data_IF_308896150885
#
_entry.id   IF_308896150885
#
_cell.length_a   1.000
_cell.length_b   1.000
_cell.length_c   1.000
_cell.angle_alpha   90.00
_cell.angle_beta   90.00
_cell.angle_gamma   90.00
#
_symmetry.space_group_name_H-M   'P 1'
#
loop_
_entity.id
_entity.type
_entity.pdbx_description
1 polymer ?
#
# COMPACT_ATOMS: atom_id res chain seq x y z
N UNK A 1 11.94 -79.05 4.56
CA UNK A 1 13.23 -79.76 4.41
C UNK A 1 13.54 -79.77 3.19
N UNK A 2 14.67 -79.58 2.55
CA UNK A 2 16.18 -78.79 2.80
C UNK A 2 16.79 -78.65 1.77
N UNK A 3 17.66 -77.09 2.34
CA UNK A 3 18.98 -76.47 2.00
C UNK A 3 19.30 -77.04 0.39
N UNK A 4 19.70 -75.50 0.08
CA UNK A 4 20.72 -75.42 -0.92
C UNK A 4 22.10 -74.71 -0.11
N UNK A 5 23.39 -74.87 -0.94
CA UNK A 5 23.87 -73.98 -2.88
C UNK A 5 24.53 -74.87 -3.61
N UNK A 6 25.39 -74.70 -3.98
CA UNK A 6 25.95 -73.19 -4.56
C UNK A 6 26.84 -73.53 -5.93
N UNK A 7 27.25 -72.77 -6.59
CA UNK A 7 27.72 -71.51 -7.22
C UNK A 7 29.38 -72.04 -7.23
N UNK A 8 30.06 -71.25 -8.41
CA UNK A 8 29.83 -70.68 -9.90
C UNK A 8 31.47 -71.23 -10.43
N UNK A 9 31.79 -70.97 -11.75
CA UNK A 9 33.05 -70.11 -12.43
C UNK A 9 32.10 -69.65 -14.01
N UNK A 10 33.24 -68.99 -14.99
CA UNK A 10 34.72 -68.59 -14.74
C UNK A 10 34.95 -67.29 -15.46
N UNK A 11 36.25 -66.96 -14.99
CA UNK A 11 37.26 -65.90 -15.80
C UNK A 11 36.83 -64.65 -15.94
N UNK A 12 37.61 -63.92 -15.39
CA UNK A 12 38.75 -62.72 -15.81
C UNK A 12 37.88 -61.75 -16.50
N UNK A 13 38.89 -60.36 -16.26
CA UNK A 13 39.22 -59.07 -16.89
C UNK A 13 39.00 -57.39 -17.17
N UNK A 14 39.39 -57.50 -15.78
CA UNK A 14 40.03 -55.99 -15.58
C UNK A 14 40.94 -55.69 -13.84
N UNK A 15 41.76 -54.32 -14.39
CA UNK A 15 42.46 -54.29 -12.95
C UNK A 15 41.94 -52.99 -12.55
N UNK A 16 42.36 -52.82 -10.80
CA UNK A 16 40.99 -51.66 -10.32
C UNK A 16 42.75 -51.47 -9.89
N UNK A 17 43.19 -50.00 -10.31
CA UNK A 17 43.87 -49.22 -10.23
C UNK A 17 43.28 -48.53 -8.83
N UNK A 18 44.97 -48.32 -7.92
CA UNK A 18 44.21 -47.95 -6.25
C UNK A 18 44.09 -46.03 -6.53
N UNK A 19 42.70 -45.54 -6.69
CA UNK A 19 42.92 -44.20 -6.48
C UNK A 19 41.71 -43.76 -5.04
N UNK A 20 42.76 -43.76 -3.99
CA UNK A 20 42.57 -43.71 -2.84
C UNK A 20 42.07 -41.96 -2.54
N UNK A 21 41.47 -41.68 -3.21
CA UNK A 21 40.93 -40.02 -2.76
C UNK A 21 39.53 -39.82 -1.53
N UNK A 22 39.66 -40.77 -0.68
CA UNK A 22 38.43 -40.93 0.32
C UNK A 22 39.00 -39.80 1.76
N UNK A 23 39.64 -39.16 1.29
CA UNK A 23 40.66 -38.64 2.58
C UNK A 23 41.07 -37.24 2.52
N UNK A 24 40.18 -36.30 1.61
CA UNK A 24 40.78 -34.85 1.83
C UNK A 24 39.66 -33.87 1.96
N UNK A 25 39.05 -34.12 2.92
CA UNK A 25 38.04 -33.01 3.41
C UNK A 25 38.37 -33.04 4.75
N UNK A 26 39.24 -32.58 5.37
CA UNK A 26 39.83 -32.06 7.01
C UNK A 26 40.89 -30.87 6.70
N UNK A 27 41.56 -30.92 6.10
CA UNK A 27 42.92 -29.74 6.19
C UNK A 27 42.81 -28.72 5.49
N UNK A 28 42.23 -27.59 6.05
CA UNK A 28 42.44 -26.54 6.15
C UNK A 28 43.32 -25.71 6.05
N UNK A 29 44.35 -25.93 4.66
CA UNK A 29 45.60 -25.32 4.63
C UNK A 29 46.19 -24.19 5.71
N UNK A 30 46.89 -24.33 6.38
CA UNK A 30 47.32 -23.58 7.07
C UNK A 30 48.56 -22.93 6.45
N UNK A 31 48.11 -22.09 5.48
CA UNK A 31 48.92 -21.44 4.82
C UNK A 31 49.43 -19.75 5.79
N UNK A 32 51.01 -20.32 6.46
CA UNK A 32 51.83 -19.87 7.56
C UNK A 32 51.82 -18.95 7.17
N UNK A 33 51.30 -17.19 6.23
CA UNK A 33 51.46 -16.40 6.07
C UNK A 33 52.62 -16.07 6.55
N UNK A 34 53.57 -16.10 6.33
CA UNK A 34 55.13 -15.24 7.15
C UNK A 34 54.87 -14.09 7.34
N UNK A 35 54.39 -13.06 8.30
CA UNK A 35 54.27 -11.40 8.53
C UNK A 35 55.75 -10.98 8.07
N UNK A 36 56.50 -10.87 6.98
CA UNK A 36 57.24 -9.87 6.94
C UNK A 36 57.39 -8.83 7.44
N UNK A 37 58.95 -8.14 7.54
CA UNK A 37 58.73 -7.06 8.27
C UNK A 37 57.99 -6.09 6.84
N UNK A 38 58.18 -6.09 5.61
CA UNK A 38 57.70 -5.67 4.38
C UNK A 38 56.34 -5.34 4.47
N UNK A 39 55.62 -6.36 4.65
CA UNK A 39 54.18 -6.70 4.91
C UNK A 39 53.72 -5.58 6.11
N UNK A 40 54.35 -5.31 7.13
CA UNK A 40 54.02 -4.35 8.43
C UNK A 40 54.66 -3.40 7.71
N UNK A 41 55.22 -2.64 7.27
CA UNK A 41 55.74 -1.33 7.02
C UNK A 41 54.51 -1.09 5.70
N UNK A 42 54.27 -2.08 4.67
CA UNK A 42 53.35 -1.83 3.98
C UNK A 42 51.70 -1.35 4.67
N UNK A 43 51.42 -2.06 5.56
CA UNK A 43 50.20 -1.61 6.64
C UNK A 43 50.24 -1.03 7.07
N UNK A 44 51.75 -0.35 7.54
CA UNK A 44 51.46 1.13 8.34
C UNK A 44 51.10 2.40 7.30
N UNK A 45 51.77 2.02 6.45
CA UNK A 45 51.45 3.01 5.33
C UNK A 45 50.06 2.80 4.60
N UNK A 46 49.54 2.02 4.48
CA UNK A 46 47.96 2.06 4.17
C UNK A 46 47.39 2.50 5.35
N UNK A 47 47.59 2.13 6.85
CA UNK A 47 46.82 2.55 7.50
C UNK A 47 46.94 4.39 7.51
N UNK A 48 48.29 5.06 7.45
CA UNK A 48 48.63 6.22 7.38
C UNK A 48 47.76 6.90 6.28
N UNK A 49 47.44 6.64 5.29
CA UNK A 49 47.10 6.83 4.07
C UNK A 49 45.62 7.10 4.86
N UNK A 50 45.31 5.83 4.97
CA UNK A 50 43.55 5.98 6.16
C UNK A 50 43.35 6.68 6.45
N UNK A 51 43.57 7.08 7.46
CA UNK A 51 43.60 8.06 8.30
C UNK A 51 43.45 9.68 8.05
N UNK A 52 44.51 10.06 7.10
CA UNK A 52 44.37 11.49 6.31
C UNK A 52 43.17 11.31 5.42
N UNK A 53 43.28 10.39 4.73
CA UNK A 53 42.09 10.28 3.53
C UNK A 53 40.78 10.19 4.76
N UNK A 54 40.40 9.68 5.72
CA UNK A 54 39.26 9.87 6.33
C UNK A 54 39.02 11.07 7.30
N UNK A 55 40.14 11.75 7.70
CA UNK A 55 40.32 12.50 8.27
C UNK A 55 39.78 14.23 6.80
N UNK A 56 40.44 13.77 6.05
CA UNK A 56 40.53 15.19 4.65
C UNK A 56 39.34 15.36 3.94
N UNK A 57 39.32 14.06 3.26
CA UNK A 57 38.36 13.76 2.20
C UNK A 57 36.95 13.80 2.45
N UNK A 58 36.53 13.90 3.62
CA UNK A 58 35.06 14.44 3.88
C UNK A 58 34.69 15.83 3.66
N UNK A 59 35.67 16.76 4.07
CA UNK A 59 35.27 17.73 4.46
C UNK A 59 36.18 18.60 2.67
N UNK A 60 36.88 17.83 2.26
CA UNK A 60 36.57 18.69 0.84
C UNK A 60 35.55 17.74 0.05
N UNK A 61 34.72 16.78 0.52
CA UNK A 61 33.57 16.81 -0.61
C UNK A 61 32.26 17.87 0.04
N UNK A 62 32.90 18.30 1.16
CA UNK A 62 31.51 18.98 1.75
C UNK A 62 31.89 20.39 1.25
N UNK A 63 33.35 20.76 0.97
CA UNK A 63 33.37 22.48 0.37
C UNK A 63 33.17 22.18 -1.27
N UNK A 64 33.39 21.13 -1.60
CA UNK A 64 33.68 21.02 -3.14
C UNK A 64 31.83 21.01 -3.53
N UNK A 65 31.16 19.97 -3.08
CA UNK A 65 29.89 19.31 -3.29
C UNK A 65 29.04 19.78 -3.02
N UNK A 66 28.79 19.49 -1.53
CA UNK A 66 27.83 19.55 -0.57
C UNK A 66 27.64 20.95 -0.28
N UNK A 67 28.17 21.60 -0.44
CA UNK A 67 27.76 22.89 -0.16
C UNK A 67 27.11 23.76 -1.32
N UNK A 68 27.32 23.30 -2.74
CA UNK A 68 26.15 23.75 -3.68
C UNK A 68 25.37 22.85 -4.36
N UNK A 69 24.68 21.87 -3.14
CA UNK A 69 23.03 21.38 -3.11
C UNK A 69 22.57 22.48 -2.37
N UNK A 70 21.48 22.32 -2.50
CA UNK A 70 20.41 22.80 -1.44
C UNK A 70 19.86 21.91 -0.09
N UNK A 71 21.05 21.07 0.40
CA UNK A 71 20.75 20.20 1.56
C UNK A 71 20.98 21.43 2.90
N UNK A 72 20.33 20.45 3.79
CA UNK A 72 20.32 21.39 5.29
C UNK A 72 21.71 20.88 5.75
N UNK A 73 21.46 22.08 7.06
CA UNK A 73 23.11 21.26 7.78
C UNK A 73 23.06 19.78 8.01
N UNK A 74 22.07 18.97 8.78
CA UNK A 74 21.91 17.68 8.99
C UNK A 74 22.22 16.62 8.18
N UNK A 75 21.77 16.92 6.58
CA UNK A 75 22.23 15.67 5.42
C UNK A 75 23.23 15.93 4.94
N UNK A 76 24.16 17.26 5.43
CA UNK A 76 25.39 17.64 5.35
C UNK A 76 26.53 16.92 5.93
N UNK A 77 26.35 17.12 6.93
CA UNK A 77 27.10 16.28 8.35
C UNK A 77 26.58 14.76 8.27
N UNK A 78 25.44 13.81 7.99
CA UNK A 78 25.06 13.14 7.76
C UNK A 78 26.11 12.39 6.47
N UNK A 79 25.94 12.90 5.79
CA UNK A 79 26.59 12.41 4.29
C UNK A 79 28.43 12.74 4.21
N UNK A 80 29.00 13.52 5.26
CA UNK A 80 30.31 13.83 5.41
C UNK A 80 30.87 12.57 6.64
N UNK A 81 29.63 12.14 8.01
CA UNK A 81 29.91 11.23 8.92
C UNK A 81 30.04 9.95 7.78
N UNK A 82 29.05 9.54 6.73
CA UNK A 82 28.95 8.16 6.32
C UNK A 82 30.00 7.82 5.44
N UNK A 83 30.83 9.23 4.66
CA UNK A 83 31.59 9.19 3.97
C UNK A 83 33.31 8.84 4.53
N UNK A 84 32.73 9.53 5.95
CA UNK A 84 34.33 9.11 6.30
C UNK A 84 34.64 7.48 7.01
N UNK A 85 33.16 7.24 7.38
CA UNK A 85 32.63 5.47 7.95
C UNK A 85 33.25 4.69 6.77
N UNK A 86 32.68 4.97 5.38
CA UNK A 86 33.15 4.00 4.29
C UNK A 86 34.86 3.59 4.08
N UNK A 87 35.24 5.59 4.46
CA UNK A 87 36.65 5.07 4.15
C UNK A 87 37.38 4.49 5.02
N UNK A 88 37.28 4.45 6.39
CA UNK A 88 37.70 3.91 7.38
C UNK A 88 37.31 2.19 7.33
N UNK A 89 36.18 2.16 7.15
CA UNK A 89 36.12 0.77 6.83
C UNK A 89 37.12 0.14 5.83
N UNK A 90 37.10 0.39 4.30
CA UNK A 90 37.75 0.02 3.39
C UNK A 90 38.78 -0.07 3.69
N UNK A 91 39.86 1.34 4.76
CA UNK A 91 41.54 1.44 4.80
C UNK A 91 41.87 0.50 5.90
N UNK A 92 40.59 -0.20 6.72
CA UNK A 92 40.62 -1.19 7.43
C UNK A 92 41.47 -2.42 7.02
N UNK A 93 40.08 -3.03 6.10
CA UNK A 93 39.91 -3.96 5.24
C UNK A 93 41.58 -4.03 4.72
N UNK A 94 42.10 -3.10 4.18
CA UNK A 94 43.35 -3.17 3.17
C UNK A 94 44.36 -3.04 4.17
N UNK A 95 44.25 -2.52 5.02
CA UNK A 95 45.86 -2.95 6.09
C UNK A 95 44.89 -4.25 6.72
N UNK A 96 44.29 -4.66 7.13
CA UNK A 96 44.16 -6.54 7.83
C UNK A 96 44.87 -7.07 6.26
N UNK A 97 44.46 -7.26 5.04
CA UNK A 97 44.55 -7.43 3.74
C UNK A 97 46.47 -7.87 3.81
N UNK A 98 47.28 -6.22 3.93
CA UNK A 98 48.17 -6.41 3.60
C UNK A 98 49.32 -6.41 4.81
N UNK A 99 48.54 -6.70 6.05
CA UNK A 99 49.12 -7.66 7.22
C UNK A 99 49.84 -8.97 6.93
N UNK A 100 48.63 -9.77 5.99
CA UNK A 100 48.56 -11.47 5.51
C UNK A 100 47.71 -11.97 6.48
N UNK A 101 47.03 -11.47 7.58
CA UNK A 101 46.11 -11.69 8.38
C UNK A 101 44.87 -12.37 7.53
N UNK A 102 44.78 -13.76 6.93
CA UNK A 102 43.66 -14.17 6.37
C UNK A 102 42.73 -13.92 6.37
N UNK A 103 42.19 -13.41 5.14
CA UNK A 103 41.01 -13.04 4.98
C UNK A 103 39.94 -13.84 5.39
N UNK A 104 39.85 -15.11 5.51
CA UNK A 104 39.42 -16.30 5.91
C UNK A 104 38.76 -16.44 7.27
N UNK A 105 39.42 -15.88 8.12
CA UNK A 105 39.73 -15.48 9.16
C UNK A 105 38.67 -14.81 9.64
N UNK A 106 38.41 -13.60 8.98
CA UNK A 106 37.50 -12.40 9.24
C UNK A 106 36.26 -12.40 8.19
N UNK A 107 36.50 -13.18 7.11
CA UNK A 107 34.97 -13.40 6.40
C UNK A 107 33.79 -13.68 6.98
N UNK A 108 33.91 -14.69 7.51
CA UNK A 108 32.91 -14.85 8.53
C UNK A 108 32.37 -13.98 9.35
N UNK A 109 32.52 -13.05 9.78
CA UNK A 109 32.54 -11.78 11.08
C UNK A 109 32.00 -10.95 9.65
N UNK A 110 32.42 -10.61 8.62
CA UNK A 110 32.07 -9.40 7.86
C UNK A 110 31.17 -9.69 7.37
N UNK A 111 30.87 -11.11 7.17
CA UNK A 111 29.61 -11.73 6.20
C UNK A 111 28.38 -11.72 7.10
N UNK A 112 28.80 -11.59 8.54
CA UNK A 112 27.60 -11.29 9.38
C UNK A 112 27.03 -10.37 9.65
N UNK A 113 28.15 -9.27 9.51
CA UNK A 113 27.90 -7.84 9.87
C UNK A 113 27.01 -7.08 8.88
N UNK A 114 27.93 -7.53 7.44
CA UNK A 114 26.75 -7.01 6.37
C UNK A 114 25.96 -7.59 6.16
N UNK A 115 25.20 -8.67 6.21
CA UNK A 115 24.13 -9.68 6.30
C UNK A 115 23.22 -8.59 7.61
N UNK A 116 23.31 -8.84 8.73
CA UNK A 116 22.62 -7.64 9.96
C UNK A 116 22.68 -6.19 9.59
N UNK A 117 23.50 -5.69 9.12
CA UNK A 117 23.30 -4.81 8.40
C UNK A 117 21.93 -4.62 7.23
N UNK A 118 22.29 -5.29 6.12
CA UNK A 118 21.39 -5.55 4.82
C UNK A 118 19.92 -5.93 5.70
N UNK A 119 19.93 -6.69 6.53
CA UNK A 119 18.25 -6.52 7.28
C UNK A 119 17.99 -5.11 7.82
N UNK A 120 18.99 -4.88 8.41
CA UNK A 120 18.43 -3.31 9.23
C UNK A 120 18.60 -2.02 8.23
N UNK A 121 18.58 -2.09 7.15
CA UNK A 121 18.48 -1.19 6.06
C UNK A 121 17.91 -1.57 4.77
N UNK A 122 16.50 -3.06 5.34
CA UNK A 122 16.29 -3.64 4.05
C UNK A 122 14.36 -2.15 3.78
N UNK A 123 14.08 -2.11 5.06
CA UNK A 123 13.06 -1.30 4.51
C UNK A 123 12.63 -0.12 4.33
N UNK A 124 14.10 0.53 4.60
CA UNK A 124 14.52 1.71 3.76
C UNK A 124 14.57 1.60 2.30
N UNK A 125 15.34 0.58 1.56
CA UNK A 125 15.60 0.03 0.78
C UNK A 125 14.35 -0.03 -0.17
N UNK A 126 13.49 -0.80 0.47
CA UNK A 126 12.05 -1.49 -0.12
C UNK A 126 11.44 0.22 -0.43
N UNK A 127 11.42 1.00 0.62
CA UNK A 127 10.73 2.40 0.15
C UNK A 127 11.03 3.51 -0.66
N UNK A 128 12.65 3.16 -0.94
CA UNK A 128 13.17 4.21 -1.87
C UNK A 128 13.16 4.01 -3.50
N UNK A 129 13.41 2.13 -3.23
CA UNK A 129 12.84 1.46 -4.71
C UNK A 129 11.67 1.66 -5.17
N UNK A 130 10.95 1.16 -4.41
CA UNK A 130 8.96 1.95 -4.67
C UNK A 130 8.49 3.72 -4.57
N UNK A 131 9.61 4.68 -4.27
CA UNK A 131 9.41 5.93 -4.66
C UNK A 131 10.08 5.99 -6.12
N UNK A 132 10.75 5.15 -6.47
CA UNK A 132 11.46 4.86 -7.59
C UNK A 132 10.12 4.01 -8.95
N UNK A 133 9.76 3.57 -8.26
CA UNK A 133 8.61 2.94 -9.17
C UNK A 133 7.50 3.74 -9.24
N UNK A 134 7.52 4.41 -8.18
CA UNK A 134 5.66 5.47 -8.38
C UNK A 134 6.36 6.50 -9.47
N UNK A 135 7.51 6.90 -9.10
CA UNK A 135 7.82 7.82 -10.24
C UNK A 135 7.87 7.68 -11.31
N UNK A 136 8.20 7.02 -11.82
CA UNK A 136 8.10 5.80 -13.63
C UNK A 136 7.33 4.67 -14.01
N UNK A 137 6.24 4.50 -13.20
CA UNK A 137 4.97 3.73 -13.38
C UNK A 137 3.77 4.23 -13.40
N UNK A 138 4.19 5.59 -12.50
CA UNK A 138 2.61 6.34 -12.17
C UNK A 138 1.47 5.81 -11.77
N UNK A 139 1.50 4.85 -10.80
CA UNK A 139 -0.05 4.23 -10.42
C UNK A 139 -0.53 5.42 -9.35
N UNK A 140 0.12 6.29 -9.02
CA UNK A 140 -0.07 7.25 -8.34
C UNK A 140 0.14 8.56 -8.68
N UNK A 141 -0.43 9.85 -8.80
CA UNK A 141 0.22 11.09 -9.12
C UNK A 141 0.11 12.38 -7.81
N UNK A 142 0.56 13.14 -7.96
CA UNK A 142 0.16 14.23 -7.43
C UNK A 142 -0.91 14.84 -7.62
N UNK A 143 -2.19 15.54 -7.10
CA UNK A 143 -3.08 15.91 -7.00
C UNK A 143 -4.57 13.96 -7.50
N UNK A 144 -4.05 12.91 -7.18
CA UNK A 144 -4.70 11.70 -7.30
C UNK A 144 -5.75 12.05 -6.33
N UNK A 145 -6.71 11.61 -6.61
CA UNK A 145 -7.55 11.00 -5.09
C UNK A 145 -7.53 9.63 -5.02
N UNK A 146 -7.14 9.29 -3.58
CA UNK A 146 -6.86 7.47 -3.67
C UNK A 146 -7.29 7.15 -2.48
N UNK A 147 -7.95 5.67 -2.25
CA UNK A 147 -8.12 4.82 -0.83
C UNK A 147 -7.00 4.15 -0.46
N UNK A 148 -6.66 4.04 0.73
CA UNK A 148 -5.80 2.98 1.32
C UNK A 148 -6.08 2.78 2.60
N UNK A 149 -6.34 2.04 2.90
CA UNK A 149 -6.94 0.76 3.76
C UNK A 149 -8.87 1.71 3.87
N UNK A 150 -8.89 2.52 5.05
CA UNK A 150 -10.29 2.94 5.36
C UNK A 150 -10.08 4.62 5.40
N UNK A 151 -8.56 4.95 4.65
CA UNK A 151 -8.86 6.42 4.61
C UNK A 151 -8.89 7.08 3.00
N UNK A 152 -9.63 7.65 2.65
CA UNK A 152 -9.42 8.45 1.59
C UNK A 152 -8.79 9.85 1.43
N UNK A 153 -8.30 10.20 0.63
CA UNK A 153 -7.66 11.34 0.37
C UNK A 153 -7.07 11.92 -0.92
N UNK A 154 -6.41 12.94 -1.00
CA UNK A 154 -6.25 13.59 -2.51
C UNK A 154 -4.06 13.01 -2.16
N UNK A 155 -3.58 12.70 -3.06
CA UNK A 155 -1.94 12.75 -3.09
C UNK A 155 -1.45 14.26 -2.96
N UNK A 156 -0.79 14.70 -2.19
CA UNK A 156 -0.59 16.42 -1.90
C UNK A 156 0.82 15.85 -2.32
N UNK A 157 1.90 14.87 -2.00
CA UNK A 157 3.28 15.02 -2.39
C UNK A 157 4.27 14.02 -2.66
N UNK A 158 4.38 13.57 -2.88
CA UNK A 158 5.57 11.92 -3.14
C UNK A 158 6.56 12.96 -3.40
N UNK A 159 7.69 11.85 -1.64
CA UNK A 159 8.92 11.96 -1.44
C UNK A 159 9.98 10.46 -1.55
N UNK A 160 11.01 10.17 -1.80
CA UNK A 160 11.93 9.40 -1.63
C UNK A 160 11.54 8.10 -0.77
N UNK A 161 11.26 8.60 0.33
CA UNK A 161 10.38 7.26 1.31
C UNK A 161 9.10 7.29 1.80
N UNK A 162 8.38 8.05 1.22
CA UNK A 162 7.04 8.03 1.78
C UNK A 162 6.19 9.06 0.71
N UNK A 163 5.22 8.94 0.63
CA UNK A 163 4.21 9.77 0.12
C UNK A 163 2.75 10.23 1.10
N UNK A 164 2.40 11.80 1.12
CA UNK A 164 1.40 12.25 1.88
C UNK A 164 0.26 12.80 1.56
N UNK A 165 -0.94 12.23 2.01
CA UNK A 165 -2.04 12.26 1.32
C UNK A 165 -2.73 13.36 1.87
N UNK A 166 -3.71 14.36 1.79
CA UNK A 166 -4.57 14.82 2.85
C UNK A 166 -6.14 13.98 2.61
N UNK A 167 -6.30 14.47 4.12
CA UNK A 167 -7.82 13.58 4.09
C UNK A 167 -8.67 14.93 3.78
N UNK A 168 -10.12 14.67 3.71
CA UNK A 168 -10.88 15.71 3.63
C UNK A 168 -11.45 16.57 4.57
N UNK A 169 -10.88 16.08 5.99
CA UNK A 169 -10.74 16.50 6.86
C UNK A 169 -9.28 17.38 7.32
N UNK A 170 -8.28 17.89 5.92
CA UNK A 170 -7.42 18.55 5.93
C UNK A 170 -6.09 18.35 6.62
N UNK A 171 -6.22 16.64 7.14
CA UNK A 171 -5.08 16.03 7.60
C UNK A 171 -4.19 15.34 6.47
N UNK A 172 -2.47 15.51 6.75
CA UNK A 172 -1.79 15.34 6.37
C UNK A 172 -1.30 13.62 7.13
N UNK A 173 -1.76 12.67 6.40
CA UNK A 173 -1.40 11.10 6.52
C UNK A 173 0.00 10.95 5.65
N UNK A 174 1.23 10.27 6.35
CA UNK A 174 2.01 10.37 5.79
C UNK A 174 2.46 8.85 5.30
N UNK A 175 2.33 8.00 4.19
CA UNK A 175 2.16 7.06 3.77
C UNK A 175 3.26 6.36 3.55
N UNK A 176 4.26 5.13 4.16
CA UNK A 176 5.27 4.68 3.19
C UNK A 176 4.92 4.33 1.69
N UNK A 177 6.19 4.36 1.47
CA UNK A 177 5.94 4.56 -0.62
C UNK A 177 5.64 2.96 -0.68
N UNK A 178 6.75 1.70 -0.06
CA UNK A 178 6.32 0.33 -0.11
C UNK A 178 4.93 -0.25 -0.23
N UNK A 179 3.84 0.57 0.79
CA UNK A 179 2.64 0.14 0.69
C UNK A 179 1.82 0.57 -0.46
N UNK A 180 2.11 1.49 -1.50
CA UNK A 180 1.25 1.82 -2.28
C UNK A 180 2.08 0.93 -3.75
N UNK A 181 2.85 -0.38 -3.54
CA UNK A 181 3.50 -1.10 -4.15
C UNK A 181 3.26 -2.53 -4.16
N UNK A 182 3.57 -2.68 -2.27
CA UNK A 182 2.61 -4.34 -2.18
C UNK A 182 1.12 -3.88 -1.52
N UNK A 183 0.89 -2.94 -1.39
CA UNK A 183 -0.70 -3.42 -0.68
C UNK A 183 -1.71 -3.10 -2.07
N UNK A 184 -2.67 -2.76 -1.27
CA UNK A 184 -4.06 -2.88 -2.14
C UNK A 184 -4.48 -0.84 -2.02
N UNK A 185 -4.64 -0.40 -2.99
CA UNK A 185 -4.94 0.65 -2.84
C UNK A 185 -6.29 0.86 -4.12
N UNK A 186 -6.87 1.80 -3.80
CA UNK A 186 -8.10 2.42 -5.38
C UNK A 186 -7.35 3.93 -5.49
N UNK A 187 -7.22 3.81 -6.90
CA UNK A 187 -6.96 5.34 -7.42
C UNK A 187 -8.25 5.46 -8.37
N UNK A 188 -9.04 7.22 -7.64
CA UNK A 188 -10.29 6.90 -8.09
C UNK A 188 -10.31 8.42 -9.50
N UNK A 189 -8.97 8.47 -9.99
CA UNK A 189 -8.26 9.59 -11.28
C UNK A 189 -7.38 9.13 -12.29
N UNK A 190 -7.18 7.75 -12.12
CA UNK A 190 -5.84 7.41 -12.62
C UNK A 190 -5.68 7.39 -14.44
N UNK A 191 -6.92 6.59 -14.57
CA UNK A 191 -7.33 7.27 -15.89
C UNK A 191 -8.49 7.73 -16.68
N UNK A 192 -9.62 7.60 -15.77
CA UNK A 192 -10.27 8.27 -15.81
C UNK A 192 -11.05 8.53 -14.57
N UNK A 193 -10.97 10.28 -14.06
CA UNK A 193 -11.92 10.41 -12.97
C UNK A 193 -13.17 9.90 -12.83
N UNK A 194 -13.75 10.02 -14.30
CA UNK A 194 -15.61 9.23 -14.07
C UNK A 194 -15.99 8.78 -12.93
N UNK A 195 -16.66 8.74 -12.42
CA UNK A 195 -17.52 7.92 -11.48
C UNK A 195 -18.51 7.74 -11.42
N UNK A 196 -19.44 6.40 -10.75
CA UNK A 196 -21.01 6.39 -10.55
C UNK A 196 -21.30 6.56 -9.29
N UNK A 197 -22.07 7.41 -9.15
CA UNK A 197 -22.94 7.54 -7.74
C UNK A 197 -24.35 7.13 -8.36
N UNK A 198 -24.52 6.14 -7.30
CA UNK A 198 -26.32 5.17 -6.54
C UNK A 198 -26.76 6.23 -5.67
N UNK A 199 -27.98 6.78 -6.06
CA UNK A 199 -28.68 6.74 -4.95
C UNK A 199 -30.09 6.07 -4.97
N UNK A 200 -30.15 5.29 -3.99
CA UNK A 200 -31.54 4.03 -3.85
C UNK A 200 -32.61 4.99 -3.03
N UNK A 201 -33.85 4.94 -3.96
CA UNK A 201 -34.89 5.52 -3.72
C UNK A 201 -35.79 3.96 -3.16
N UNK A 202 -36.69 4.24 -2.34
CA UNK A 202 -38.40 4.02 -2.15
C UNK A 202 -38.84 4.57 -1.92
N UNK A 203 -40.06 3.71 -2.71
CA UNK A 203 -41.78 4.65 -3.08
C UNK A 203 -42.66 3.18 -2.77
N UNK A 204 -43.78 4.13 -2.19
CA UNK A 204 -45.01 3.14 -1.61
C UNK A 204 -45.53 2.15 -2.32
N UNK A 205 -45.73 1.31 -2.20
CA UNK A 205 -46.78 0.17 -3.12
C UNK A 205 -48.26 0.47 -4.01
N UNK A 206 -48.16 0.43 -4.77
CA UNK A 206 -49.28 1.41 -5.92
C UNK A 206 -48.80 2.49 -6.44
N UNK A 207 -47.75 2.80 -6.14
CA UNK A 207 -47.15 3.96 -6.50
C UNK A 207 -46.95 3.80 -8.40
N UNK A 208 -47.06 4.86 -9.44
CA UNK A 208 -46.61 4.63 -10.77
C UNK A 208 -45.56 3.99 -10.92
N UNK A 209 -44.80 3.13 -11.86
CA UNK A 209 -43.23 2.63 -11.82
C UNK A 209 -43.07 3.69 -13.14
N UNK A 210 -43.62 4.03 -14.01
CA UNK A 210 -43.36 4.58 -15.02
C UNK A 210 -43.25 6.58 -14.85
N UNK A 211 -43.91 6.69 -13.76
CA UNK A 211 -44.34 7.85 -13.74
C UNK A 211 -42.93 8.56 -12.37
N UNK A 212 -42.11 7.32 -11.52
CA UNK A 212 -41.23 7.27 -10.75
C UNK A 212 -40.16 7.99 -11.86
N UNK A 213 -39.96 6.75 -12.79
CA UNK A 213 -38.48 6.57 -13.70
C UNK A 213 -38.63 7.94 -14.56
N UNK A 214 -39.62 8.71 -14.57
CA UNK A 214 -39.33 9.77 -15.63
C UNK A 214 -39.38 10.97 -14.60
N UNK A 215 -39.48 10.92 -12.90
CA UNK A 215 -39.41 11.84 -12.19
C UNK A 215 -37.85 11.88 -11.69
N UNK A 216 -37.18 10.76 -11.53
CA UNK A 216 -35.85 10.66 -10.74
C UNK A 216 -35.13 10.91 -12.12
N UNK A 217 -35.37 10.61 -13.37
CA UNK A 217 -34.69 10.76 -14.74
C UNK A 217 -34.66 12.42 -14.95
N UNK A 218 -35.94 12.88 -14.39
CA UNK A 218 -35.79 14.54 -14.98
C UNK A 218 -34.72 15.47 -13.63
N UNK A 219 -34.60 14.68 -12.64
CA UNK A 219 -33.71 15.21 -11.39
C UNK A 219 -32.11 14.80 -11.73
N UNK A 220 -32.22 13.84 -12.12
CA UNK A 220 -30.66 13.83 -12.31
C UNK A 220 -30.31 15.01 -13.74
N UNK A 221 -31.24 15.01 -14.79
CA UNK A 221 -31.11 15.54 -16.20
C UNK A 221 -30.86 17.05 -15.60
N UNK A 222 -31.48 17.81 -14.94
CA UNK A 222 -31.26 18.93 -13.81
C UNK A 222 -30.27 19.70 -12.97
N UNK A 223 -29.18 18.50 -12.67
CA UNK A 223 -27.82 18.42 -11.84
C UNK A 223 -27.00 19.04 -13.14
N UNK A 224 -26.25 20.27 -13.02
CA UNK A 224 -24.97 20.48 -13.88
C UNK A 224 -23.71 19.79 -13.21
N UNK A 225 -23.74 19.07 -12.19
CA UNK A 225 -22.69 18.11 -12.30
C UNK A 225 -22.46 16.79 -12.29
N UNK A 226 -23.73 16.43 -13.10
CA UNK A 226 -24.27 15.38 -13.78
C UNK A 226 -23.53 15.05 -15.45
N UNK A 227 -22.79 14.21 -15.49
CA UNK A 227 -22.53 13.88 -16.94
C UNK A 227 -23.71 13.49 -17.83
N UNK A 228 -24.06 13.89 -19.10
CA UNK A 228 -24.87 13.18 -20.02
C UNK A 228 -24.07 12.19 -20.62
N UNK A 229 -23.16 12.07 -20.61
CA UNK A 229 -22.68 10.73 -21.24
C UNK A 229 -21.43 10.21 -20.44
N UNK A 230 -21.77 9.07 -19.71
CA UNK A 230 -22.57 7.84 -19.91
C UNK A 230 -24.28 8.30 -19.05
N UNK A 231 -24.98 8.05 -19.91
CA UNK A 231 -26.21 8.61 -19.46
C UNK A 231 -27.23 8.36 -18.29
N UNK A 232 -27.51 9.26 -17.57
CA UNK A 232 -27.98 8.64 -16.07
C UNK A 232 -29.31 7.34 -16.66
N UNK A 233 -29.31 6.43 -15.15
CA UNK A 233 -30.43 5.00 -15.77
C UNK A 233 -31.13 5.15 -14.71
N UNK A 234 -32.29 4.84 -14.28
CA UNK A 234 -33.23 4.70 -13.22
C UNK A 234 -33.48 3.10 -13.67
N UNK A 235 -33.25 2.64 -12.42
CA UNK A 235 -33.54 0.82 -12.04
C UNK A 235 -34.39 0.57 -11.36
N UNK A 236 -35.40 -0.15 -11.87
CA UNK A 236 -36.25 -0.90 -10.70
C UNK A 236 -35.48 -2.18 -10.27
N UNK A 237 -35.15 -2.06 -8.88
CA UNK A 237 -34.47 -3.51 -8.15
C UNK A 237 -35.43 -4.42 -7.77
N UNK A 238 -36.73 -4.11 -7.27
CA UNK A 238 -37.13 -5.19 -6.98
C UNK A 238 -38.79 -4.31 -5.61
N UNK A 239 -39.01 -5.27 -5.12
CA UNK A 239 -40.14 -5.61 -4.49
C UNK A 239 -39.50 -5.63 -2.68
N UNK A 240 -39.07 -4.56 -2.12
CA UNK A 240 -38.64 -4.37 -0.65
C UNK A 240 -39.71 -4.93 0.20
N UNK A 241 -39.34 -4.26 1.49
CA UNK A 241 -39.89 -4.97 2.86
C UNK A 241 -41.57 -3.84 2.98
N UNK A 242 -40.90 -3.11 2.42
CA UNK A 242 -42.29 -1.80 2.73
C UNK A 242 -41.92 -0.80 1.69
N UNK A 243 -41.79 -0.94 0.52
CA UNK A 243 -41.53 -0.37 -0.39
C UNK A 243 -41.29 -1.00 -1.91
N UNK A 244 -41.25 -0.37 -2.84
CA UNK A 244 -40.65 -0.67 -4.53
C UNK A 244 -39.41 0.54 -4.71
N UNK A 245 -38.17 -0.47 -4.94
CA UNK A 245 -36.99 -0.50 -4.69
C UNK A 245 -36.87 0.38 -5.97
N UNK A 246 -36.08 1.28 -6.20
CA UNK A 246 -35.55 1.92 -7.31
C UNK A 246 -34.24 2.72 -6.94
N UNK A 247 -33.26 2.23 -7.78
CA UNK A 247 -31.76 2.86 -7.99
C UNK A 247 -31.45 4.32 -9.12
N UNK A 248 -31.65 5.27 -8.50
CA UNK A 248 -31.07 6.76 -9.83
C UNK A 248 -29.45 6.04 -9.42
N UNK A 249 -29.28 5.95 -10.92
CA UNK A 249 -27.51 5.91 -11.17
C UNK A 249 -26.68 6.71 -11.82
N UNK A 250 -26.49 7.67 -11.55
CA UNK A 250 -25.61 8.82 -12.42
C UNK A 250 -23.69 8.80 -11.99
N UNK A 251 -23.46 9.90 -13.60
CA UNK A 251 -21.85 9.95 -13.33
C UNK A 251 -21.53 11.04 -13.19
N UNK A 252 -20.20 11.02 -12.36
CA UNK A 252 -19.73 12.58 -11.68
C UNK A 252 -18.61 12.65 -12.67
N UNK A 253 -17.76 13.96 -12.97
CA UNK A 253 -16.31 14.28 -13.63
C UNK A 253 -15.66 13.82 -12.32
N UNK A 254 -15.76 13.50 -11.15
CA UNK A 254 -14.67 13.56 -10.16
C UNK A 254 -15.74 12.74 -8.78
N UNK A 255 -14.69 12.50 -8.21
CA UNK A 255 -15.45 12.21 -6.37
C UNK A 255 -15.39 12.85 -5.66
N UNK A 256 -14.93 14.43 -5.88
CA UNK A 256 -14.90 15.64 -5.37
C UNK A 256 -16.63 16.29 -4.85
N UNK A 257 -17.33 15.68 -6.40
CA UNK A 257 -18.79 15.85 -6.28
C UNK A 257 -19.77 15.41 -5.76
N UNK A 258 -19.33 14.13 -5.17
CA UNK A 258 -20.18 12.76 -4.99
C UNK A 258 -20.80 13.11 -3.61
N UNK A 259 -20.52 13.69 -2.67
CA UNK A 259 -21.40 14.34 -1.39
C UNK A 259 -22.27 15.68 -1.62
N UNK A 260 -21.79 16.51 -2.35
CA UNK A 260 -22.94 17.68 -2.95
C UNK A 260 -23.67 17.38 -4.14
N UNK A 261 -23.17 16.40 -4.84
CA UNK A 261 -24.26 15.91 -5.36
C UNK A 261 -25.43 15.19 -4.93
N UNK A 262 -24.97 14.25 -4.40
CA UNK A 262 -25.51 13.15 -3.68
C UNK A 262 -26.56 13.93 -2.43
N UNK A 263 -26.28 15.07 -1.73
CA UNK A 263 -27.79 15.97 -1.04
C UNK A 263 -28.10 16.69 -1.95
N UNK A 264 -27.91 17.04 -3.16
CA UNK A 264 -28.83 18.00 -4.49
C UNK A 264 -29.37 17.13 -4.58
N UNK A 265 -29.32 15.55 -5.27
CA UNK A 265 -30.04 15.10 -5.48
C UNK A 265 -31.44 14.19 -4.77
N UNK A 266 -30.69 14.42 -3.45
CA UNK A 266 -32.06 13.60 -2.58
C UNK A 266 -32.94 14.78 -2.01
N UNK A 267 -32.32 15.85 -1.99
CA UNK A 267 -33.54 17.14 -1.63
C UNK A 267 -33.98 17.84 -3.02
N UNK A 268 -33.77 17.13 -4.06
CA UNK A 268 -34.67 17.45 -5.34
C UNK A 268 -35.70 16.30 -5.53
N UNK A 269 -35.05 15.03 -5.46
CA UNK A 269 -36.01 13.95 -5.54
C UNK A 269 -37.35 13.73 -4.67
N UNK A 270 -37.24 14.19 -2.85
CA UNK A 270 -37.92 14.62 -2.28
C UNK A 270 -39.18 15.89 -2.62
N UNK A 271 -38.06 16.74 -3.17
CA UNK A 271 -39.05 17.92 -3.72
C UNK A 271 -40.38 17.84 -5.10
N UNK A 272 -39.23 16.89 -5.94
CA UNK A 272 -40.43 16.61 -7.54
C UNK A 272 -41.51 15.38 -6.62
N UNK A 273 -40.77 14.51 -6.19
CA UNK A 273 -41.52 13.51 -5.63
C UNK A 273 -43.04 14.48 -4.75
N UNK A 274 -42.55 14.89 -3.81
CA UNK A 274 -44.03 15.85 -2.77
C UNK A 274 -44.97 16.41 -4.06
N UNK A 275 -44.38 17.17 -5.24
CA UNK A 275 -44.70 17.44 -6.50
C UNK A 275 -45.83 16.76 -6.81
N UNK A 276 -45.03 15.56 -7.42
CA UNK A 276 -45.97 14.15 -8.09
C UNK A 276 -46.88 13.58 -7.28
N UNK A 277 -47.19 13.60 -6.00
CA UNK A 277 -47.50 12.74 -5.26
C UNK A 277 -47.06 11.23 -5.75
N UNK A 278 -46.30 11.49 -5.26
CA UNK A 278 -45.25 9.72 -5.04
C UNK A 278 -44.85 9.66 -3.47
N UNK A 279 -45.65 8.79 -2.84
CA UNK A 279 -45.65 8.96 -1.49
C UNK A 279 -44.09 7.64 -0.98
N UNK A 280 -43.22 8.05 -0.46
CA UNK A 280 -41.82 7.77 0.78
C UNK A 280 -42.58 7.09 1.55
N UNK A 281 -42.69 5.71 1.44
CA UNK A 281 -43.38 5.07 2.78
C UNK A 281 -42.61 4.52 4.48
N UNK A 282 -43.26 4.73 5.05
CA UNK A 282 -42.78 4.67 6.36
C UNK A 282 -42.78 3.15 6.65
N UNK A 283 -42.07 2.43 7.49
CA UNK A 283 -42.35 0.61 7.48
C UNK A 283 -43.21 0.42 7.59
N UNK A 284 -44.03 -0.46 6.96
CA UNK A 284 -45.43 -0.86 7.23
C UNK A 284 -45.23 -2.32 7.93
N UNK A 285 -46.70 -2.50 8.68
CA UNK A 285 -46.63 -4.26 9.28
C UNK A 285 -47.95 -4.35 9.37
N UNK A 286 -48.29 -5.50 8.81
CA UNK A 286 -50.30 -5.89 9.16
C UNK A 286 -49.18 -6.89 10.60
N UNK A 287 -50.51 -6.37 10.77
CA UNK A 287 -51.27 -6.80 13.12
C UNK A 287 -52.32 -7.60 12.74
N UNK A 288 -52.37 -8.80 12.58
CA UNK A 288 -53.07 -9.64 12.51
C UNK A 288 -53.68 -10.28 14.39
N UNK A 289 -54.24 -9.73 15.07
CA UNK A 289 -54.92 -9.69 16.28
C UNK A 289 -55.25 -11.09 16.38
N UNK A 290 -55.33 -11.59 16.82
CA UNK A 290 -56.15 -13.63 17.07
C UNK A 290 -57.29 -13.10 18.59
N UNK A 291 -56.57 -12.51 19.35
CA UNK A 291 -57.51 -12.46 20.41
C UNK A 291 -57.37 -10.80 21.23
N UNK A 292 -58.24 -10.47 21.77
CA UNK A 292 -58.54 -9.13 22.77
C UNK A 292 -59.31 -9.27 23.91
N UNK A 293 -59.14 -8.98 25.03
CA UNK A 293 -60.00 -8.95 26.26
C UNK A 293 -60.31 -7.34 25.89
N UNK A 294 -62.56 -7.42 26.27
CA UNK A 294 -63.09 -6.42 25.99
C UNK A 294 -62.47 -5.17 27.32
N UNK A 295 -62.28 -5.55 28.21
CA UNK A 295 -62.23 -4.46 29.27
C UNK A 295 -61.13 -3.54 29.55
N UNK A 296 -60.31 -3.74 28.49
CA UNK A 296 -58.92 -2.54 28.30
C UNK A 296 -59.94 -1.63 27.13
N UNK A 297 -61.10 -1.68 27.14
CA UNK A 297 -61.57 -0.36 26.21
C UNK A 297 -61.63 0.80 27.03
N UNK A 298 -60.99 1.61 26.97
CA UNK A 298 -60.79 3.06 27.66
C UNK A 298 -62.22 3.61 26.74
N UNK A 299 -63.37 3.77 27.30
CA UNK A 299 -64.53 4.85 26.87
C UNK A 299 -64.01 5.77 26.66
N UNK A 300 -63.70 6.37 24.87
CA UNK A 300 -63.61 7.74 24.70
C UNK A 300 -64.83 8.11 24.95
N UNK A 301 -64.51 9.56 26.05
CA UNK A 301 -66.03 9.93 26.31
C UNK A 301 -66.71 10.64 25.16
N UNK A 302 -67.62 10.81 25.14
CA UNK A 302 -68.61 11.47 23.58
C UNK A 302 -68.05 12.66 23.24
N UNK A 303 -67.67 12.78 22.54
CA UNK A 303 -66.63 13.73 22.15
C UNK A 303 -68.19 15.60 22.04
N UNK A 304 -68.02 16.43 22.77
CA UNK A 304 -68.66 17.31 22.99
C UNK A 304 -68.67 18.54 21.84
N UNK A 305 -69.31 17.91 20.62
CA UNK A 305 -69.48 18.43 20.10
C UNK A 305 -70.55 20.31 20.74
N UNK A 306 -69.47 21.22 19.96
CA UNK A 306 -70.06 22.54 20.06
C UNK A 306 -71.80 22.82 19.39
N UNK A 307 -72.78 22.92 20.47
CA UNK A 307 -74.25 23.23 19.76
C UNK A 307 -74.39 24.77 19.01
N UNK A 308 -73.90 25.29 17.82
CA UNK A 308 -74.69 26.32 17.23
C UNK A 308 -74.51 26.11 15.72
#
# INVERSE_FOLDING_TARGET
>A
MTRSPSVPLPVSGFSPGANSNASDSGAADLEQTIITLGNVMIAILIAFITVMAARNIPGVLEIILLQRLPLDRSTRYAITTVARYLLVIVGVSLTFGAIGIGWSRIQWLVAALTFGLAFGLQEIFANFISGLIILAERPIRIGDTVTIGDINGTVSRIRMRATTITDWNLKELVVPNKEFITGQLINWSLSDPTIRLIVPVGVAYGSDVEKVRRTLLRVADADVNILDVPEPRVIFMGFGASSLDFELRVFLPSIEYFVACRDTLNTAIDREFRKAKVEIPFPQRDLHVRSWTPELMVKHPPSDTPSD
#
